data_IF_747098247167
#
_entry.id   IF_747098247167
#
_cell.length_a   1.000
_cell.length_b   1.000
_cell.length_c   1.000
_cell.angle_alpha   90.00
_cell.angle_beta   90.00
_cell.angle_gamma   90.00
#
_symmetry.space_group_name_H-M   'P 1'
#
loop_
_entity.id
_entity.type
_entity.pdbx_description
1 polymer ?
#
# COMPACT_ATOMS: atom_id res chain seq x y z
N UNK A 1 70.61 -10.58 -13.14
CA UNK A 1 70.53 -9.28 -12.59
C UNK A 1 69.57 -8.50 -14.29
N UNK A 2 68.12 -8.26 -13.89
CA UNK A 2 67.65 -7.42 -14.61
C UNK A 2 66.43 -6.83 -13.79
N UNK A 3 66.88 -5.66 -13.32
CA UNK A 3 65.62 -4.71 -12.84
C UNK A 3 64.46 -4.30 -13.46
N UNK A 4 63.44 -4.49 -13.26
CA UNK A 4 62.12 -3.83 -13.99
C UNK A 4 61.41 -3.76 -13.08
N UNK A 5 60.84 -2.12 -11.89
CA UNK A 5 59.80 -1.79 -10.98
C UNK A 5 58.59 -1.54 -11.72
N UNK A 6 57.99 -2.09 -12.01
CA UNK A 6 56.04 -1.52 -13.13
C UNK A 6 55.64 -1.36 -11.74
N UNK A 7 55.29 0.04 -11.45
CA UNK A 7 54.59 0.92 -10.94
C UNK A 7 53.21 0.45 -11.16
N UNK A 8 51.97 0.16 -10.18
CA UNK A 8 50.90 -0.24 -10.67
C UNK A 8 50.20 1.16 -10.00
N UNK A 9 49.74 2.04 -10.97
CA UNK A 9 48.37 3.01 -11.09
C UNK A 9 47.11 2.67 -9.92
N UNK A 10 47.26 2.96 -9.01
CA UNK A 10 45.99 3.60 -8.42
C UNK A 10 44.67 3.61 -9.14
N UNK A 11 43.71 2.96 -9.33
CA UNK A 11 42.77 3.43 -10.26
C UNK A 11 42.22 4.38 -9.23
N UNK A 12 41.22 5.51 -9.22
CA UNK A 12 40.40 6.00 -8.31
C UNK A 12 38.64 5.64 -8.95
N UNK A 13 38.30 4.64 -8.54
CA UNK A 13 37.18 4.20 -8.94
C UNK A 13 35.91 5.42 -8.50
N UNK A 14 35.62 6.06 -9.24
CA UNK A 14 34.52 6.68 -8.96
C UNK A 14 33.20 6.15 -8.46
N UNK A 15 32.61 5.96 -7.25
CA UNK A 15 31.48 5.42 -6.58
C UNK A 15 30.19 6.46 -6.87
N UNK A 16 30.16 6.64 -8.97
CA UNK A 16 28.72 6.99 -9.29
C UNK A 16 27.58 6.53 -8.40
N UNK A 17 26.98 7.23 -7.42
CA UNK A 17 25.79 6.54 -6.46
C UNK A 17 24.85 6.58 -7.84
N UNK A 18 24.24 5.41 -7.59
CA UNK A 18 23.16 5.00 -8.31
C UNK A 18 21.75 4.92 -7.56
N UNK A 19 21.62 7.00 -7.76
CA UNK A 19 20.10 7.27 -7.84
C UNK A 19 19.28 6.23 -7.92
N UNK A 20 18.63 5.15 -7.60
CA UNK A 20 17.69 4.31 -7.73
C UNK A 20 15.90 5.16 -8.05
N UNK A 21 15.76 6.13 -8.46
CA UNK A 21 14.66 6.32 -8.95
C UNK A 21 13.78 5.43 -8.59
N UNK A 22 12.79 5.25 -7.29
CA UNK A 22 12.22 4.14 -6.66
C UNK A 22 10.77 4.42 -7.87
N UNK A 23 10.74 3.29 -8.86
CA UNK A 23 9.77 3.35 -9.55
C UNK A 23 8.41 3.25 -8.50
N UNK A 24 7.57 4.24 -7.92
CA UNK A 24 6.89 4.19 -6.87
C UNK A 24 5.42 3.98 -7.90
N UNK A 25 5.43 3.64 -9.53
CA UNK A 25 3.89 3.22 -9.35
C UNK A 25 3.05 4.62 -10.14
N UNK A 26 2.17 4.83 -10.85
CA UNK A 26 1.07 5.94 -11.09
C UNK A 26 0.41 5.85 -10.24
N UNK A 27 0.31 6.72 -9.75
CA UNK A 27 -0.76 7.73 -8.29
C UNK A 27 -2.18 7.60 -9.10
N UNK A 28 -3.04 6.68 -8.99
CA UNK A 28 -4.35 7.01 -9.19
C UNK A 28 -5.12 7.47 -8.03
N UNK A 29 -4.80 8.08 -6.87
CA UNK A 29 -5.47 8.69 -5.74
C UNK A 29 -5.35 8.09 -4.41
N UNK A 30 -6.35 8.39 -3.17
CA UNK A 30 -6.42 8.23 -2.00
C UNK A 30 -7.69 6.96 -1.50
N UNK A 31 -7.62 6.17 -1.24
CA UNK A 31 -8.95 5.35 -0.56
C UNK A 31 -9.05 5.71 1.29
N UNK A 32 -9.28 6.29 1.45
CA UNK A 32 -9.84 6.36 3.04
C UNK A 32 -10.76 5.45 3.37
N UNK A 33 -10.50 4.44 4.47
CA UNK A 33 -11.35 3.78 4.77
C UNK A 33 -11.96 3.60 6.42
N UNK A 34 -12.75 4.13 6.48
CA UNK A 34 -13.31 4.24 8.53
C UNK A 34 -13.56 2.77 8.99
N UNK A 35 -12.88 2.46 9.88
CA UNK A 35 -13.64 1.21 10.69
C UNK A 35 -14.73 1.23 11.54
N UNK A 36 -16.18 0.73 11.54
CA UNK A 36 -17.16 1.13 12.33
C UNK A 36 -16.21 0.80 13.67
N UNK A 37 -16.86 2.09 15.25
CA UNK A 37 -15.96 2.04 16.37
C UNK A 37 -17.31 0.45 17.06
N UNK A 38 -16.19 0.01 17.96
CA UNK A 38 -16.92 -1.08 18.72
C UNK A 38 -15.85 -1.66 19.77
N UNK A 39 -16.35 -2.41 20.51
CA UNK A 39 -15.75 -3.10 21.67
C UNK A 39 -15.56 -4.63 20.91
N UNK A 40 -14.22 -5.08 21.14
CA UNK A 40 -13.48 -6.51 20.85
C UNK A 40 -12.69 -6.65 19.28
N UNK A 41 -11.98 -6.20 19.33
CA UNK A 41 -11.08 -6.27 17.81
C UNK A 41 -10.36 -7.13 18.50
N UNK A 42 -9.94 -8.63 18.09
CA UNK A 42 -8.91 -9.53 18.54
C UNK A 42 -8.58 -9.63 17.53
N UNK A 43 -7.25 -10.19 17.65
CA UNK A 43 -6.54 -10.82 16.36
C UNK A 43 -6.82 -11.93 15.89
N UNK A 44 -7.40 -11.86 14.60
CA UNK A 44 -8.36 -12.57 13.85
C UNK A 44 -9.91 -12.53 12.92
N UNK A 45 -9.94 -11.47 14.19
CA UNK A 45 -11.54 -10.76 13.85
C UNK A 45 -11.42 -10.08 12.21
N UNK A 46 -12.90 -9.96 12.19
CA UNK A 46 -13.39 -9.26 10.73
C UNK A 46 -14.46 -8.24 11.55
N UNK A 47 -13.89 -6.94 10.80
CA UNK A 47 -14.88 -5.66 10.73
C UNK A 47 -14.66 -5.42 9.08
N UNK A 48 -16.01 -4.93 9.24
CA UNK A 48 -16.70 -4.53 8.29
C UNK A 48 -16.41 -2.56 8.28
N UNK A 49 -15.58 -2.13 6.69
CA UNK A 49 -15.04 -1.24 6.38
C UNK A 49 -15.87 -0.34 5.75
N UNK A 50 -16.45 0.99 6.01
CA UNK A 50 -17.12 1.97 4.76
C UNK A 50 -15.90 3.02 4.14
N UNK A 51 -14.99 2.83 2.80
CA UNK A 51 -13.81 3.42 1.74
C UNK A 51 -14.68 4.53 1.26
N UNK A 52 -13.80 5.18 0.68
CA UNK A 52 -14.15 6.43 -0.16
C UNK A 52 -12.69 7.00 -0.43
N UNK A 53 -12.80 6.29 -2.12
CA UNK A 53 -12.12 6.33 -3.33
C UNK A 53 -11.85 8.24 -3.55
N UNK A 54 -11.37 8.54 -3.53
CA UNK A 54 -10.87 10.13 -4.40
C UNK A 54 -9.93 9.83 -5.68
N UNK A 55 -10.14 10.21 -6.14
CA UNK A 55 -9.51 9.89 -8.45
C UNK A 55 -8.31 11.30 -8.01
N UNK A 56 -7.35 11.16 -8.29
CA UNK A 56 -6.00 11.94 -8.64
C UNK A 56 -7.01 13.18 -9.70
N UNK A 57 -7.06 12.05 -11.00
CA UNK A 57 -7.91 12.73 -11.83
C UNK A 57 -9.01 13.23 -11.84
N UNK A 58 -9.12 14.07 -11.86
CA UNK A 58 -10.98 15.10 -11.39
C UNK A 58 -12.11 15.26 -12.21
N UNK A 59 -11.19 14.58 -13.81
CA UNK A 59 -12.58 13.89 -14.30
C UNK A 59 -13.57 12.79 -13.73
N UNK A 60 -12.85 11.87 -12.78
CA UNK A 60 -13.51 11.08 -11.89
C UNK A 60 -14.22 11.39 -11.01
N UNK A 61 -15.63 11.05 -10.93
CA UNK A 61 -16.29 11.33 -9.00
C UNK A 61 -15.58 10.16 -8.16
N UNK A 62 -15.59 11.06 -6.96
CA UNK A 62 -15.51 9.77 -5.60
C UNK A 62 -16.12 8.86 -5.67
N UNK A 63 -15.89 7.78 -5.31
CA UNK A 63 -16.19 6.32 -5.57
C UNK A 63 -16.35 5.67 -3.84
N UNK A 64 -17.83 5.31 -3.36
CA UNK A 64 -17.66 4.54 -2.34
C UNK A 64 -17.48 2.80 -2.39
N UNK A 65 -16.92 2.58 -1.89
CA UNK A 65 -16.67 0.88 -1.37
C UNK A 65 -16.49 0.29 0.34
N UNK A 66 -17.06 -0.51 -0.01
CA UNK A 66 -17.23 -1.36 1.27
C UNK A 66 -16.26 -2.61 1.55
N UNK A 67 -16.35 -3.16 2.50
CA UNK A 67 -15.07 -4.22 2.94
C UNK A 67 -15.17 -4.63 4.52
N UNK A 68 -14.37 -5.65 4.50
CA UNK A 68 -13.89 -5.84 5.54
C UNK A 68 -12.57 -5.84 5.66
N UNK A 69 -11.84 -5.42 7.11
CA UNK A 69 -10.23 -5.84 7.57
C UNK A 69 -10.64 -7.32 8.40
N UNK A 70 -9.67 -8.39 7.91
CA UNK A 70 -9.28 -9.58 8.23
C UNK A 70 -7.58 -9.69 9.13
N UNK A 71 -7.05 -9.24 9.11
CA UNK A 71 -5.87 -9.44 9.67
C UNK A 71 -5.58 -8.04 10.15
N UNK A 72 -5.01 -8.11 11.26
CA UNK A 72 -4.43 -6.71 11.74
C UNK A 72 -3.07 -7.33 12.73
N UNK A 73 -2.03 -6.69 12.72
CA UNK A 73 -0.54 -6.88 13.53
C UNK A 73 -0.47 -6.41 14.73
N UNK A 74 -1.45 -5.47 15.07
CA UNK A 74 -0.90 -4.82 16.46
C UNK A 74 -2.90 -5.48 17.34
N UNK A 75 -2.43 -5.77 18.47
CA UNK A 75 -3.32 -5.47 19.17
C UNK A 75 -4.16 -4.47 19.91
N UNK A 76 -5.03 -3.85 18.86
CA UNK A 76 -6.01 -2.82 18.74
C UNK A 76 -6.93 -3.10 19.65
N UNK A 77 -6.90 -2.45 21.31
CA UNK A 77 -7.83 -3.07 22.97
C UNK A 77 -9.35 -2.72 22.10
N UNK A 78 -9.67 -1.56 22.82
CA UNK A 78 -11.10 -1.11 22.49
C UNK A 78 -10.86 0.19 20.96
N UNK A 79 -11.27 -0.80 20.58
CA UNK A 79 -11.25 0.18 18.95
C UNK A 79 -12.02 1.82 18.90
N UNK A 80 -11.43 2.58 19.23
CA UNK A 80 -12.13 3.90 18.97
C UNK A 80 -12.00 3.75 17.31
N UNK A 81 -13.10 4.66 17.03
CA UNK A 81 -13.55 4.78 15.71
C UNK A 81 -11.99 5.10 15.26
N UNK A 82 -11.36 4.35 14.12
CA UNK A 82 -10.14 4.55 13.47
C UNK A 82 -10.54 4.45 11.74
N UNK A 83 -9.43 5.33 10.88
CA UNK A 83 -9.16 5.68 9.81
C UNK A 83 -7.98 5.09 9.24
N UNK A 84 -7.94 4.25 7.96
CA UNK A 84 -6.76 4.12 7.20
C UNK A 84 -6.76 4.38 5.87
N UNK A 85 -5.85 5.53 6.06
CA UNK A 85 -5.36 6.08 4.59
C UNK A 85 -4.64 5.79 3.72
N UNK A 86 -5.04 5.14 2.25
CA UNK A 86 -3.43 4.97 1.35
C UNK A 86 -3.68 5.50 0.50
N UNK A 87 -2.56 5.37 0.56
CA UNK A 87 -2.43 6.28 -1.84
C UNK A 87 -2.06 4.73 -2.80
N UNK A 88 -3.39 5.17 -3.26
CA UNK A 88 -3.48 3.87 -4.80
C UNK A 88 -2.82 3.79 -5.52
N UNK A 89 -1.04 3.00 -5.79
CA UNK A 89 -0.86 3.17 -7.07
C UNK A 89 -0.97 2.06 -8.28
N UNK A 90 -0.37 2.54 -9.32
CA UNK A 90 -0.71 0.98 -10.31
C UNK A 90 0.45 1.13 -11.55
N UNK A 91 1.03 -0.07 -11.93
CA UNK A 91 2.32 0.01 -12.80
C UNK A 91 1.40 0.21 -14.30
N UNK A 92 0.10 -0.10 -14.34
CA UNK A 92 -0.20 0.28 -15.81
C UNK A 92 -0.88 1.78 -16.07
N UNK A 93 -0.99 1.99 -16.82
CA UNK A 93 -1.23 3.29 -17.77
C UNK A 93 -3.16 3.16 -18.25
N UNK A 94 -4.27 3.75 -17.88
CA UNK A 94 -5.16 4.03 -17.99
C UNK A 94 -6.04 2.44 -17.99
N UNK A 95 -5.86 1.78 -16.85
CA UNK A 95 -6.66 0.57 -16.47
C UNK A 95 -8.16 1.06 -15.20
N UNK A 96 -7.90 2.39 -14.96
CA UNK A 96 -9.40 2.42 -13.93
C UNK A 96 -10.72 2.98 -14.73
N UNK A 97 -11.38 2.04 -13.81
CA UNK A 97 -12.77 2.09 -14.46
C UNK A 97 -13.66 1.85 -12.77
N UNK A 98 -14.71 2.45 -13.09
CA UNK A 98 -15.54 2.79 -11.71
C UNK A 98 -15.36 0.91 -11.46
N UNK A 99 -15.22 1.04 -10.00
CA UNK A 99 -15.36 -0.27 -9.09
C UNK A 99 -13.80 -1.12 -9.38
N UNK A 100 -12.84 -0.81 -10.11
CA UNK A 100 -11.80 -1.26 -10.47
C UNK A 100 -11.45 -2.09 -9.23
N UNK A 101 -11.05 -1.05 -8.01
CA UNK A 101 -10.66 -1.87 -6.88
C UNK A 101 -11.17 -2.73 -5.73
N UNK A 102 -12.37 -2.64 -6.39
CA UNK A 102 -12.86 -4.19 -6.01
C UNK A 102 -11.95 -5.32 -5.68
N UNK A 103 -11.78 -6.14 -4.55
CA UNK A 103 -10.86 -7.06 -4.77
C UNK A 103 -10.41 -7.38 -3.63
N UNK A 104 -9.47 -8.70 -3.23
CA UNK A 104 -8.73 -8.88 -2.07
C UNK A 104 -7.53 -8.45 -1.84
N UNK A 105 -7.43 -8.03 -0.98
CA UNK A 105 -5.96 -6.72 -0.53
C UNK A 105 -4.90 -7.51 0.26
N UNK A 106 -3.82 -8.56 0.05
CA UNK A 106 -3.19 -8.85 0.30
C UNK A 106 -1.34 -8.15 1.20
N UNK A 107 -1.19 -8.56 2.31
CA UNK A 107 0.19 -7.23 2.83
C UNK A 107 1.23 -8.42 2.72
N UNK A 108 2.61 -7.61 2.33
CA UNK A 108 3.66 -8.42 2.34
C UNK A 108 4.23 -8.95 3.60
N UNK A 109 3.13 -8.71 5.24
CA UNK A 109 3.17 -9.35 6.18
C UNK A 109 2.69 -10.44 6.14
N UNK A 110 1.37 -10.69 5.19
CA UNK A 110 1.45 -12.17 5.30
C UNK A 110 1.80 -13.04 3.87
N UNK A 111 3.17 -13.63 4.67
CA UNK A 111 4.02 -14.53 4.23
C UNK A 111 4.37 -14.69 2.48
N UNK A 112 3.84 -13.76 1.63
CA UNK A 112 4.10 -13.84 0.17
C UNK A 112 5.13 -12.86 -0.06
N UNK A 113 6.52 -13.42 -0.09
CA UNK A 113 7.60 -12.86 -0.39
C UNK A 113 8.03 -13.01 -1.47
N UNK A 114 7.41 -13.55 -2.45
CA UNK A 114 7.91 -14.21 -3.62
C UNK A 114 7.39 -13.60 -5.26
N UNK A 115 6.10 -12.69 -5.31
CA UNK A 115 6.38 -12.44 -6.67
C UNK A 115 5.91 -11.20 -7.11
N UNK A 116 6.05 -9.80 -6.33
CA UNK A 116 5.72 -8.68 -6.89
C UNK A 116 7.36 -7.47 -6.15
N UNK A 117 8.18 -6.91 -6.68
CA UNK A 117 9.36 -6.06 -6.39
C UNK A 117 8.28 -4.86 -5.44
N UNK A 118 7.35 -4.75 -4.65
CA UNK A 118 6.49 -4.24 -4.20
C UNK A 118 7.17 -4.21 -2.51
N UNK A 119 8.10 -2.77 -2.24
CA UNK A 119 8.65 -3.01 -0.97
C UNK A 119 7.91 -3.26 0.29
N UNK A 120 8.35 -3.41 1.38
CA UNK A 120 7.89 -3.63 2.89
C UNK A 120 6.78 -2.29 2.52
N UNK A 121 5.61 -2.71 3.09
CA UNK A 121 4.40 -2.26 3.19
C UNK A 121 3.12 -1.90 2.55
N UNK A 122 3.11 -2.79 1.64
CA UNK A 122 2.15 -2.37 0.41
C UNK A 122 1.53 -4.00 0.55
N UNK A 123 0.09 -3.42 0.14
CA UNK A 123 -1.25 -4.15 0.06
C UNK A 123 -0.84 -4.24 -1.27
N UNK A 124 -1.21 -5.45 -2.03
CA UNK A 124 -1.55 -5.65 -3.58
C UNK A 124 -2.82 -6.39 -3.46
N UNK A 125 -3.60 -6.08 -4.86
CA UNK A 125 -5.13 -6.19 -4.84
C UNK A 125 -5.98 -5.68 -6.23
N UNK A 126 -7.33 -5.90 -5.83
CA UNK A 126 -8.32 -4.94 -6.67
C UNK A 126 -8.64 -6.26 -7.99
N UNK A 127 -9.07 -6.02 -8.87
CA UNK A 127 -9.82 -6.65 -10.00
C UNK A 127 -8.97 -7.50 -10.87
N UNK A 128 -8.12 -7.23 -10.89
CA UNK A 128 -7.03 -7.55 -11.80
C UNK A 128 -5.42 -8.04 -11.42
N UNK A 129 -4.84 -7.95 -9.47
CA UNK A 129 -4.05 -7.50 -8.93
C UNK A 129 -3.18 -6.51 -9.39
N UNK A 130 -3.78 -5.72 -9.81
CA UNK A 130 -2.97 -4.20 -10.81
C UNK A 130 -2.63 -2.68 -9.58
N UNK A 131 -3.28 -3.08 -8.59
CA UNK A 131 -3.24 -2.30 -7.71
C UNK A 131 -2.47 -2.14 -6.37
N UNK A 132 -1.83 -0.78 -6.16
CA UNK A 132 -0.98 -1.16 -4.95
C UNK A 132 -1.46 -0.16 -3.73
N UNK A 133 -1.35 -0.80 -2.58
CA UNK A 133 -2.22 0.38 -1.25
C UNK A 133 -0.80 0.52 -0.86
N UNK A 134 -0.73 1.72 -0.81
CA UNK A 134 0.61 2.02 0.24
C UNK A 134 0.01 3.30 1.28
N UNK A 135 0.64 2.50 2.90
CA UNK A 135 0.14 3.49 3.71
C UNK A 135 0.28 4.96 3.54
N UNK A 136 -0.15 6.09 3.79
CA UNK A 136 0.10 7.09 4.43
C UNK A 136 0.17 7.06 5.68
N UNK A 137 0.82 8.21 5.76
CA UNK A 137 1.42 8.65 7.35
C UNK A 137 0.78 8.41 8.74
N UNK A 138 1.23 8.14 9.82
CA UNK A 138 0.67 7.60 10.89
C UNK A 138 -0.31 8.93 11.17
N UNK A 139 -0.49 10.22 11.40
CA UNK A 139 -1.03 11.12 12.14
C UNK A 139 -1.98 11.81 11.10
N UNK A 140 -3.10 11.30 11.46
CA UNK A 140 -4.05 12.45 10.67
C UNK A 140 -4.90 13.10 11.48
N UNK A 141 -5.75 13.91 11.07
CA UNK A 141 -6.38 15.37 11.70
C UNK A 141 -7.67 14.38 12.97
N UNK A 142 -7.79 13.59 12.22
CA UNK A 142 -9.46 12.30 12.28
C UNK A 142 -8.57 11.56 13.42
N UNK A 143 -7.20 11.07 13.82
CA UNK A 143 -6.68 9.66 14.23
C UNK A 143 -5.42 9.63 13.75
N UNK A 144 -4.98 8.54 14.77
CA UNK A 144 -3.92 7.34 14.57
C UNK A 144 -3.95 6.82 12.63
N UNK A 145 -3.41 6.72 12.29
CA UNK A 145 -3.74 6.21 10.57
C UNK A 145 -3.13 4.45 11.09
N UNK A 146 -3.97 3.62 10.88
CA UNK A 146 -3.89 2.51 11.50
C UNK A 146 -3.43 1.48 10.12
N UNK A 147 -3.40 1.92 8.89
CA UNK A 147 -2.58 1.86 7.44
C UNK A 147 -1.86 0.48 7.58
N UNK A 148 -0.57 0.93 8.55
CA UNK A 148 0.40 -0.07 8.58
C UNK A 148 -0.01 -1.31 9.15
N UNK A 149 -0.76 -1.41 10.47
CA UNK A 149 -1.04 -2.43 10.82
C UNK A 149 -1.89 -3.89 10.28
N UNK A 150 -2.48 -3.52 9.04
CA UNK A 150 -3.31 -3.99 8.21
C UNK A 150 -2.48 -5.07 7.41
N UNK A 151 -2.63 -6.24 7.41
CA UNK A 151 -2.04 -7.10 6.42
C UNK A 151 -3.17 -7.65 5.37
N UNK A 152 -4.29 -7.73 5.78
CA UNK A 152 -5.37 -8.20 4.59
C UNK A 152 -6.84 -7.81 4.56
N UNK A 153 -7.18 -7.10 3.76
CA UNK A 153 -8.33 -6.79 3.93
C UNK A 153 -9.21 -6.72 2.44
N UNK A 154 -10.54 -6.74 1.97
CA UNK A 154 -11.36 -6.91 1.24
C UNK A 154 -12.29 -5.67 0.79
N UNK A 155 -12.28 -5.64 -0.81
CA UNK A 155 -12.87 -4.15 -1.08
C UNK A 155 -13.89 -4.65 -2.10
N UNK A 156 -15.47 -4.29 -1.89
CA UNK A 156 -16.20 -4.50 -2.97
C UNK A 156 -16.68 -3.10 -3.11
N UNK A 157 -17.35 -2.98 -4.85
CA UNK A 157 -17.91 -1.55 -5.10
C UNK A 157 -19.31 -1.29 -4.76
N UNK A 158 -19.65 -0.33 -4.55
CA UNK A 158 -21.25 -0.10 -4.99
C UNK A 158 -21.29 0.09 -5.90
N UNK A 159 -20.74 0.18 -6.63
CA UNK A 159 -21.30 0.58 -8.57
C UNK A 159 -21.59 -0.66 -9.09
N UNK A 160 -22.33 -1.10 -9.31
CA UNK A 160 -23.16 -2.45 -10.14
C UNK A 160 -22.38 -2.21 -12.00
#
# INVERSE_FOLDING_TARGET
MHKTIIAVAVSAAALAGQAHARDQGIELGTLECAIGGGTGFIFGSSKDLSCTFTPADKSFAPEAYFGAVNKYGLDIGTTKQSVMQWLVLTPLKNIYAPGALAGDYIGASAEVTATVGAGANLLVGGSSQAFTLQPLSLQTQTGINIAIGVSQFQLRSTAN
#
